data_IF_844457091082
#
_entry.id   IF_844457091082
#
_cell.length_a   1.000
_cell.length_b   1.000
_cell.length_c   1.000
_cell.angle_alpha   90.00
_cell.angle_beta   90.00
_cell.angle_gamma   90.00
#
_symmetry.space_group_name_H-M   'P 1'
#
loop_
_entity.id
_entity.type
_entity.pdbx_description
1 polymer ?
#
# COMPACT_ATOMS: atom_id res chain seq x y z
N UNK A 1 11.93 22.69 -7.14
CA UNK A 1 12.54 22.34 -8.21
C UNK A 1 13.08 21.01 -8.33
N UNK A 2 14.36 21.60 -7.39
CA UNK A 2 15.36 20.02 -7.60
C UNK A 2 15.42 18.96 -6.96
N UNK A 3 14.67 18.93 -5.57
CA UNK A 3 13.95 17.78 -4.83
C UNK A 3 12.89 16.62 -6.00
N UNK A 4 12.34 17.59 -6.70
CA UNK A 4 11.09 17.18 -7.31
C UNK A 4 11.10 15.79 -8.37
N UNK A 5 12.92 16.52 -9.34
CA UNK A 5 13.33 15.44 -10.06
C UNK A 5 14.14 14.57 -9.82
N UNK A 6 14.96 14.77 -8.61
CA UNK A 6 15.73 14.05 -7.76
C UNK A 6 14.80 12.82 -7.30
N UNK A 7 13.60 13.04 -6.44
CA UNK A 7 12.57 12.29 -5.85
C UNK A 7 12.11 11.64 -7.48
N UNK A 8 11.94 12.21 -8.08
CA UNK A 8 11.21 11.11 -9.58
C UNK A 8 12.15 10.06 -10.25
N UNK A 9 13.52 10.51 -10.20
CA UNK A 9 14.72 9.63 -10.57
C UNK A 9 14.51 8.09 -9.15
N UNK A 10 14.44 8.52 -8.12
CA UNK A 10 14.79 7.59 -7.10
C UNK A 10 13.90 7.00 -7.19
N UNK A 11 12.38 7.18 -7.27
CA UNK A 11 11.21 6.84 -7.45
C UNK A 11 10.86 5.72 -8.82
N UNK A 12 11.90 6.40 -9.83
CA UNK A 12 12.01 5.76 -11.12
C UNK A 12 12.71 4.50 -10.93
N UNK A 13 14.33 4.44 -10.46
CA UNK A 13 15.07 3.69 -9.41
C UNK A 13 14.52 2.41 -8.92
N UNK A 14 13.38 3.02 -7.88
CA UNK A 14 13.39 1.81 -7.21
C UNK A 14 12.22 1.43 -8.10
N UNK A 15 10.90 1.99 -8.41
CA UNK A 15 9.97 1.10 -9.45
C UNK A 15 10.60 0.09 -10.34
N UNK A 16 11.95 0.68 -11.02
CA UNK A 16 12.63 -0.18 -11.89
C UNK A 16 13.16 -1.61 -11.02
N UNK A 17 14.25 -1.22 -10.40
CA UNK A 17 14.39 -2.33 -9.36
C UNK A 17 13.48 -3.41 -8.77
N UNK A 18 12.14 -2.68 -8.28
CA UNK A 18 10.94 -3.58 -8.02
C UNK A 18 10.17 -4.17 -9.31
N UNK A 19 10.55 -3.69 -10.32
CA UNK A 19 10.32 -4.05 -11.34
C UNK A 19 11.09 -5.39 -12.03
N UNK A 20 12.14 -5.29 -11.81
CA UNK A 20 13.01 -6.53 -12.33
C UNK A 20 12.98 -7.27 -10.96
N UNK A 21 12.14 -7.27 -10.17
CA UNK A 21 11.90 -8.40 -9.09
C UNK A 21 10.64 -9.15 -9.32
N UNK A 22 10.08 -8.68 -10.71
CA UNK A 22 8.85 -9.03 -11.20
C UNK A 22 7.31 -8.94 -10.27
N UNK A 23 6.71 -7.54 -10.84
CA UNK A 23 5.55 -7.24 -10.48
C UNK A 23 4.54 -8.01 -10.70
N UNK A 24 3.57 -8.48 -10.06
CA UNK A 24 2.45 -9.16 -10.86
C UNK A 24 1.88 -8.33 -11.86
N UNK A 25 1.91 -9.21 -13.20
CA UNK A 25 1.15 -9.01 -14.59
C UNK A 25 -0.68 -8.69 -13.78
N UNK A 26 -1.28 -7.37 -13.11
CA UNK A 26 -2.76 -7.46 -12.65
C UNK A 26 -3.67 -8.17 -13.13
N UNK A 27 -4.76 -9.04 -13.06
CA UNK A 27 -5.78 -8.72 -13.30
C UNK A 27 -6.58 -7.92 -13.49
N UNK A 28 -7.41 -7.20 -13.21
CA UNK A 28 -8.91 -6.64 -13.28
C UNK A 28 -9.44 -6.72 -12.65
N UNK A 29 -9.18 -5.95 -11.03
CA UNK A 29 -9.87 -6.88 -10.01
C UNK A 29 -10.77 -5.73 -8.93
N UNK A 30 -11.95 -5.37 -9.51
CA UNK A 30 -12.24 -3.92 -9.75
C UNK A 30 -12.04 -3.02 -10.48
N UNK A 31 -12.64 -1.85 -10.08
CA UNK A 31 -11.35 -0.44 -11.19
C UNK A 31 -10.27 -0.13 -10.38
N UNK A 32 -9.64 -0.92 -9.53
CA UNK A 32 -8.40 -0.29 -8.91
C UNK A 32 -7.24 -1.61 -9.15
N UNK A 33 -6.41 -1.01 -9.76
CA UNK A 33 -5.41 -2.01 -10.23
C UNK A 33 -3.85 -1.38 -8.90
N UNK A 34 -3.36 -1.90 -7.86
CA UNK A 34 -2.37 -1.48 -7.52
C UNK A 34 -1.00 -1.43 -7.95
N UNK A 35 0.12 -0.78 -7.57
CA UNK A 35 1.03 -0.07 -8.33
C UNK A 35 1.92 -1.41 -8.24
N UNK A 36 1.99 -1.89 -6.92
CA UNK A 36 2.83 -2.97 -6.57
C UNK A 36 2.64 -4.25 -5.45
N UNK A 37 2.44 -5.23 -5.81
CA UNK A 37 2.29 -6.33 -5.31
C UNK A 37 3.64 -7.24 -5.11
N UNK A 38 3.88 -7.39 -3.67
CA UNK A 38 5.43 -7.90 -3.10
C UNK A 38 5.03 -9.22 -2.79
N UNK A 39 6.17 -10.58 -3.10
CA UNK A 39 6.19 -11.59 -2.67
C UNK A 39 4.58 -12.11 -2.49
N UNK A 40 3.54 -11.60 -3.55
CA UNK A 40 2.43 -11.95 -3.92
C UNK A 40 1.09 -11.97 -1.91
N UNK A 41 2.14 -11.26 -1.22
CA UNK A 41 1.56 -11.16 0.53
C UNK A 41 1.36 -9.22 0.85
N UNK A 42 2.47 -8.62 0.28
CA UNK A 42 2.22 -7.12 0.26
C UNK A 42 1.87 -6.36 -0.29
N UNK A 43 1.45 -5.31 -0.34
CA UNK A 43 0.52 -4.06 -1.01
C UNK A 43 1.68 -3.12 -0.57
N UNK A 44 2.75 -2.36 -2.19
CA UNK A 44 3.45 -1.28 -1.37
C UNK A 44 2.72 -0.33 -2.90
N UNK A 45 2.98 0.88 -2.10
CA UNK A 45 2.75 2.22 -2.93
C UNK A 45 3.45 3.39 -2.67
N UNK A 46 4.66 3.72 -3.80
CA UNK A 46 5.43 4.89 -3.32
C UNK A 46 5.26 6.46 -3.68
N UNK A 47 5.02 6.88 -2.79
CA UNK A 47 4.27 8.71 -3.30
C UNK A 47 5.33 9.66 -3.08
N UNK A 48 5.43 10.93 -3.40
CA UNK A 48 6.09 11.93 -3.26
C UNK A 48 5.18 12.98 -2.66
N UNK A 49 4.74 12.40 -1.13
CA UNK A 49 3.88 13.32 0.23
C UNK A 49 4.31 13.77 0.99
N UNK A 50 3.86 15.09 1.10
CA UNK A 50 4.53 15.34 2.56
C UNK A 50 3.53 14.73 4.20
N UNK A 51 2.89 14.36 3.70
CA UNK A 51 2.06 13.06 5.02
C UNK A 51 0.61 12.22 4.12
N UNK A 52 0.77 11.60 4.63
CA UNK A 52 -0.55 10.25 3.86
C UNK A 52 -1.90 10.90 4.70
N UNK A 53 -3.13 10.92 3.65
CA UNK A 53 -3.81 11.20 3.85
C UNK A 53 -4.78 10.18 4.45
N UNK A 54 -6.59 10.50 4.78
CA UNK A 54 -7.06 9.41 4.79
C UNK A 54 -7.39 9.17 4.02
N UNK A 55 -7.52 9.39 2.92
CA UNK A 55 -7.50 8.96 1.28
C UNK A 55 -6.94 7.83 0.72
N UNK A 56 -5.36 8.65 1.01
CA UNK A 56 -4.63 6.88 1.04
C UNK A 56 -4.77 6.12 1.20
N UNK A 57 -5.68 6.22 2.99
CA UNK A 57 -5.23 4.90 3.75
C UNK A 57 -6.33 3.96 3.00
N UNK A 58 -7.90 4.60 2.84
CA UNK A 58 -8.46 4.06 2.20
C UNK A 58 -8.54 3.81 1.03
N UNK A 59 -7.77 4.22 -0.19
CA UNK A 59 -7.47 3.26 -1.12
C UNK A 59 -6.77 2.04 -1.08
N UNK A 60 -5.84 2.03 0.19
CA UNK A 60 -4.56 0.67 0.68
C UNK A 60 -5.88 -0.14 1.26
N UNK A 61 -6.75 0.36 1.97
CA UNK A 61 -8.13 -0.55 2.54
C UNK A 61 -8.54 -1.68 1.44
N UNK A 62 -9.05 -0.36 0.16
CA UNK A 62 -9.55 -0.92 -0.99
C UNK A 62 -8.67 -1.76 -1.90
N UNK A 63 -7.39 -1.99 -1.98
CA UNK A 63 -7.03 -3.18 -1.96
C UNK A 63 -6.51 -4.13 -1.60
N UNK A 64 -6.46 -4.12 -0.37
CA UNK A 64 -6.73 -5.48 0.86
C UNK A 64 -7.68 -5.92 0.82
N UNK A 65 -8.99 -5.37 0.93
CA UNK A 65 -10.19 -5.83 0.57
C UNK A 65 -10.31 -6.82 -0.61
N UNK A 66 -10.08 -6.02 -1.58
CA UNK A 66 -10.07 -6.61 -2.88
C UNK A 66 -8.78 -8.00 -3.53
N UNK A 67 -7.78 -7.68 -3.44
CA UNK A 67 -6.79 -8.91 -2.95
C UNK A 67 -6.51 -9.50 -2.24
N UNK A 68 -7.41 -9.32 -1.04
CA UNK A 68 -7.27 -10.51 0.19
C UNK A 68 -6.09 -10.30 0.87
N UNK A 69 -5.44 -9.22 0.82
CA UNK A 69 -3.88 -9.70 1.46
C UNK A 69 -4.45 -8.69 2.49
N UNK A 70 -3.29 -8.32 3.87
CA UNK A 70 -3.50 -8.13 4.59
C UNK A 70 -2.90 -6.87 5.44
N UNK A 71 -1.65 -6.53 5.02
CA UNK A 71 -0.83 -5.51 4.92
C UNK A 71 -0.52 -4.95 2.97
N UNK A 72 -0.42 -3.46 3.61
CA UNK A 72 -0.02 -2.54 2.31
C UNK A 72 0.69 -1.54 3.15
N UNK A 73 2.10 -1.09 2.29
CA UNK A 73 2.74 -0.30 3.15
C UNK A 73 2.53 1.05 1.96
N UNK A 74 2.24 2.36 2.75
CA UNK A 74 2.34 3.96 1.57
C UNK A 74 3.78 3.80 2.05
N UNK A 75 4.62 4.52 1.18
CA UNK A 75 5.71 5.00 1.33
C UNK A 75 5.95 6.44 0.99
N UNK A 76 7.07 7.40 1.18
CA UNK A 76 7.12 8.61 1.22
C UNK A 76 8.37 9.02 0.82
N UNK A 77 8.51 9.56 -0.17
CA UNK A 77 10.16 10.00 -0.62
C UNK A 77 10.59 11.60 -0.38
N UNK A 78 9.07 12.46 -0.25
CA UNK A 78 9.54 13.62 0.03
C UNK A 78 10.17 14.07 0.88
N UNK A 79 10.33 13.80 2.27
CA UNK A 79 11.91 13.87 3.33
C UNK A 79 13.11 13.30 2.45
N UNK A 80 14.08 13.95 2.89
CA UNK A 80 15.48 13.51 3.58
C UNK A 80 15.16 11.93 4.20
N UNK A 81 14.41 11.80 4.48
CA UNK A 81 14.32 10.14 5.30
C UNK A 81 12.62 9.39 4.88
N UNK A 82 13.51 8.12 4.55
CA UNK A 82 12.27 7.51 4.08
C UNK A 82 10.78 7.72 5.04
N UNK A 83 9.93 7.46 4.93
CA UNK A 83 8.70 7.17 6.00
C UNK A 83 8.21 6.27 5.33
N UNK A 84 7.04 6.00 6.33
CA UNK A 84 5.92 4.78 5.61
C UNK A 84 4.90 4.40 6.83
N UNK A 85 4.04 4.34 6.34
CA UNK A 85 2.63 3.98 6.99
C UNK A 85 2.20 2.17 6.95
N UNK A 86 2.06 1.58 7.57
CA UNK A 86 1.32 0.44 7.82
C UNK A 86 0.01 1.15 7.89
N UNK A 87 -0.92 0.37 6.81
CA UNK A 87 -2.03 0.01 6.55
C UNK A 87 -2.51 -1.69 6.62
N UNK A 88 -3.31 -2.10 7.43
CA UNK A 88 -4.24 -3.81 7.81
C UNK A 88 -5.41 -3.46 7.42
N UNK A 89 -5.68 -4.97 6.57
CA UNK A 89 -7.29 -4.95 6.22
C UNK A 89 -7.93 -4.79 7.37
N UNK A 90 -9.07 -4.18 7.68
CA UNK A 90 -10.07 -4.58 8.54
C UNK A 90 -10.59 -5.83 8.99
N UNK A 91 -10.17 -5.96 10.02
CA UNK A 91 -10.86 -7.42 10.23
C UNK A 91 -12.48 -7.27 10.85
N UNK A 92 -13.44 -8.12 10.12
CA UNK A 92 -14.64 -7.85 10.45
C UNK A 92 -14.70 -8.81 11.88
N UNK A 93 -15.61 -7.98 12.55
CA UNK A 93 -15.57 -8.52 14.22
C UNK A 93 -15.78 -9.78 14.03
N UNK A 94 -15.07 -10.32 14.62
CA UNK A 94 -15.38 -11.91 14.98
C UNK A 94 -16.34 -12.20 16.25
N UNK A 95 -18.02 -12.27 15.63
CA UNK A 95 -18.53 -12.80 16.61
C UNK A 95 -18.88 -13.87 17.43
N UNK A 96 -17.22 -14.45 17.40
CA UNK A 96 -17.05 -15.92 17.84
C UNK A 96 -16.43 -15.89 19.55
N UNK A 97 -15.66 -14.30 19.27
CA UNK A 97 -15.23 -13.58 20.29
C UNK A 97 -16.53 -12.54 21.37
N UNK A 98 -17.25 -12.61 20.90
CA UNK A 98 -17.98 -11.83 22.28
C UNK A 98 -18.79 -12.40 23.16
N UNK A 99 -18.02 -12.41 24.38
CA UNK A 99 -18.27 -13.02 25.95
C UNK A 99 -19.91 -12.18 26.42
N UNK A 100 -20.24 -11.35 25.52
CA UNK A 100 -21.58 -10.63 26.66
C UNK A 100 -23.14 -11.69 25.39
N UNK A 101 -22.55 -12.28 24.55
CA UNK A 101 -23.61 -13.61 23.73
C UNK A 101 -23.87 -14.87 24.40
N UNK A 102 -23.38 -15.08 25.28
CA UNK A 102 -24.12 -16.16 26.51
C UNK A 102 -24.58 -16.21 28.08
N UNK A 103 -25.25 -14.88 27.84
CA UNK A 103 -25.90 -14.92 29.31
C UNK A 103 -27.55 -14.92 29.12
#
# INVERSE_FOLDING_TARGET
MIHEELSREIIGAAMEVLNELKPYRGELIGNLIPDLIVDDAVIVDPKVVSCFTDTHVAQMIGYLNITRLDLALLLTFKNARLEWKRVLRPQEPDERNDPDLHT
#
